data_IF_257944354217
#
_entry.id   IF_257944354217
#
_cell.length_a   1.000
_cell.length_b   1.000
_cell.length_c   1.000
_cell.angle_alpha   90.00
_cell.angle_beta   90.00
_cell.angle_gamma   90.00
#
_symmetry.space_group_name_H-M   'P 1'
#
loop_
_entity.id
_entity.type
_entity.pdbx_description
1 polymer ?
#
# COMPACT_ATOMS: atom_id res chain seq x y z
N UNK A 1 -18.71 11.86 0.01
CA UNK A 1 -16.97 12.10 -0.31
C UNK A 1 -17.57 10.28 -1.27
N UNK A 2 -17.10 11.30 -2.30
CA UNK A 2 -17.01 9.93 -3.51
C UNK A 2 -16.06 8.68 -3.11
N UNK A 3 -16.61 7.42 -3.50
CA UNK A 3 -15.75 6.21 -3.18
C UNK A 3 -14.27 6.26 -3.92
N UNK A 4 -13.70 5.66 -3.85
CA UNK A 4 -12.51 5.31 -4.97
C UNK A 4 -13.04 4.21 -6.15
N UNK A 5 -14.45 3.39 -5.94
CA UNK A 5 -14.76 2.74 -7.51
C UNK A 5 -15.75 3.91 -7.95
N UNK A 6 -16.41 4.81 -7.10
CA UNK A 6 -17.16 6.35 -8.27
C UNK A 6 -16.24 6.96 -9.02
N UNK A 7 -14.82 7.05 -8.24
CA UNK A 7 -13.23 8.15 -9.24
C UNK A 7 -13.16 7.05 -10.11
N UNK A 8 -13.11 5.89 -10.01
CA UNK A 8 -12.34 5.10 -11.23
C UNK A 8 -13.11 3.93 -11.55
N UNK A 9 -14.08 3.50 -12.38
CA UNK A 9 -14.74 2.07 -12.22
C UNK A 9 -13.79 1.18 -12.60
N UNK A 10 -11.98 1.17 -12.97
CA UNK A 10 -11.35 0.27 -13.13
C UNK A 10 -10.18 0.57 -14.26
N UNK A 11 -9.07 0.11 -14.48
CA UNK A 11 -8.98 -0.81 -13.73
C UNK A 11 -8.29 -0.92 -12.51
N UNK A 12 -8.31 -1.66 -11.26
CA UNK A 12 -7.69 -1.81 -10.19
C UNK A 12 -7.14 -2.59 -9.88
N UNK A 13 -5.61 -3.11 -9.22
CA UNK A 13 -4.74 -3.83 -9.42
C UNK A 13 -4.80 -4.97 -8.62
N UNK A 14 -6.09 -5.08 -7.85
CA UNK A 14 -6.79 -6.32 -7.22
C UNK A 14 -7.74 -7.16 -8.28
N UNK A 15 -8.02 -6.44 -9.55
CA UNK A 15 -9.19 -6.82 -10.33
C UNK A 15 -8.87 -8.24 -10.76
N UNK A 16 -7.33 -8.57 -11.02
CA UNK A 16 -7.16 -9.95 -11.72
C UNK A 16 -7.07 -11.06 -10.57
N UNK A 17 -7.38 -10.60 -9.26
CA UNK A 17 -7.25 -11.47 -8.73
C UNK A 17 -8.94 -12.35 -7.76
N UNK A 18 -9.08 -13.36 -7.78
CA UNK A 18 -10.08 -13.58 -7.64
C UNK A 18 -10.32 -13.84 -5.84
N UNK A 19 -11.19 -13.82 -5.15
CA UNK A 19 -11.86 -13.69 -3.77
C UNK A 19 -10.68 -14.78 -2.89
N UNK A 20 -10.24 -13.86 -2.07
CA UNK A 20 -9.56 -14.95 -1.28
C UNK A 20 -7.76 -15.00 -1.86
N UNK A 21 -7.43 -14.51 -2.62
CA UNK A 21 -6.04 -14.75 -3.24
C UNK A 21 -4.74 -13.63 -2.96
N UNK A 22 -5.43 -12.51 -2.17
CA UNK A 22 -4.81 -11.43 -2.04
C UNK A 22 -5.74 -11.02 -0.25
N UNK A 23 -5.01 -10.09 0.20
CA UNK A 23 -4.91 -9.33 1.47
C UNK A 23 -4.44 -7.30 1.46
N UNK A 24 -5.39 -6.80 1.86
CA UNK A 24 -5.43 -5.28 1.94
C UNK A 24 -4.66 -5.19 3.46
N UNK A 25 -3.67 -4.14 3.15
CA UNK A 25 -2.97 -4.25 4.34
C UNK A 25 -3.11 -2.52 4.92
N UNK A 26 -3.14 -2.60 6.34
CA UNK A 26 -3.20 -1.06 6.82
C UNK A 26 -1.98 -0.39 7.04
N UNK A 27 -1.16 0.46 7.18
CA UNK A 27 0.25 0.18 7.36
C UNK A 27 0.22 0.76 8.84
N UNK A 28 -0.88 1.93 9.60
CA UNK A 28 -0.84 1.38 10.57
C UNK A 28 -3.08 2.10 11.01
N UNK A 29 -2.69 2.51 12.76
CA UNK A 29 -4.05 2.58 12.93
C UNK A 29 -5.14 3.67 12.12
N UNK A 30 -3.75 4.98 11.52
CA UNK A 30 -4.44 5.93 11.61
C UNK A 30 -4.91 5.97 9.85
N UNK A 31 -4.32 4.88 9.36
CA UNK A 31 -5.02 4.79 8.15
C UNK A 31 -6.33 3.78 8.08
N UNK A 32 -6.05 2.88 8.71
CA UNK A 32 -7.61 1.83 9.34
C UNK A 32 -8.74 2.27 8.63
N UNK A 33 -9.23 3.50 9.33
CA UNK A 33 -10.92 4.14 8.59
C UNK A 33 -11.17 4.25 7.60
N UNK A 34 -9.79 4.63 6.60
CA UNK A 34 -9.74 5.33 5.48
C UNK A 34 -9.89 3.72 4.04
N UNK A 35 -9.20 2.88 4.60
CA UNK A 35 -8.79 1.41 3.89
C UNK A 35 -10.14 0.58 4.38
N UNK A 36 -10.83 0.66 5.31
CA UNK A 36 -12.23 0.04 5.76
C UNK A 36 -13.18 0.71 5.08
N UNK A 37 -13.66 2.08 4.91
CA UNK A 37 -14.36 2.70 3.77
C UNK A 37 -13.80 1.87 2.41
N UNK A 38 -12.75 1.85 2.02
CA UNK A 38 -12.34 1.32 0.64
C UNK A 38 -12.97 0.16 0.10
N UNK A 39 -12.52 -0.76 1.30
CA UNK A 39 -13.10 -2.05 1.13
C UNK A 39 -14.39 -2.46 1.21
N UNK A 40 -15.39 -1.57 1.78
CA UNK A 40 -16.58 -1.75 1.30
C UNK A 40 -17.22 -1.30 0.33
N UNK A 41 -16.67 -0.13 -0.31
CA UNK A 41 -16.56 0.30 -1.84
C UNK A 41 -16.16 -0.69 -2.64
N UNK A 42 -15.35 -1.48 -2.77
CA UNK A 42 -14.67 -2.27 -3.53
C UNK A 42 -15.45 -3.67 -3.28
N UNK A 43 -16.60 -4.08 -2.23
CA UNK A 43 -16.84 -5.61 -1.58
C UNK A 43 -15.46 -6.07 -1.62
N UNK A 44 -15.02 -5.53 -0.98
CA UNK A 44 -13.79 -6.86 -0.04
C UNK A 44 -14.33 -7.28 0.96
N UNK A 45 -14.34 -8.48 1.19
CA UNK A 45 -14.98 -9.92 1.66
C UNK A 45 -13.74 -10.39 3.00
N UNK A 46 -12.61 -9.88 2.66
CA UNK A 46 -11.70 -10.47 3.38
C UNK A 46 -10.91 -9.75 4.46
N UNK A 47 -9.94 -10.19 5.64
CA UNK A 47 -9.25 -9.55 6.86
C UNK A 47 -8.75 -8.84 6.28
N UNK A 48 -8.94 -7.26 6.92
CA UNK A 48 -7.90 -6.02 6.44
C UNK A 48 -7.18 -6.52 7.42
N UNK A 49 -5.59 -6.69 7.15
CA UNK A 49 -4.39 -6.99 8.29
C UNK A 49 -3.79 -5.42 8.35
N UNK A 50 -3.81 -5.36 9.96
CA UNK A 50 -3.48 -4.33 10.77
C UNK A 50 -2.32 -4.43 11.17
N UNK A 51 -1.03 -3.24 10.78
CA UNK A 51 -0.25 -3.45 11.59
C UNK A 51 0.35 -1.94 12.10
N UNK A 52 1.07 -2.01 13.07
CA UNK A 52 1.47 -0.87 13.46
C UNK A 52 2.91 -0.65 14.01
N UNK A 53 3.33 0.44 14.22
CA UNK A 53 4.57 0.87 14.25
C UNK A 53 4.96 0.94 16.05
N UNK A 54 5.90 -0.05 16.84
CA UNK A 54 6.50 0.07 17.66
C UNK A 54 7.47 0.80 17.97
N UNK A 55 7.52 1.75 18.93
CA UNK A 55 7.91 2.86 19.25
C UNK A 55 8.72 2.78 20.55
N UNK A 56 10.05 2.45 20.58
CA UNK A 56 11.10 3.06 21.78
C UNK A 56 10.33 4.01 22.80
N UNK A 57 9.84 3.69 23.64
CA UNK A 57 9.53 4.59 24.84
C UNK A 57 10.58 5.86 25.61
N UNK A 58 12.02 5.53 25.16
CA UNK A 58 12.63 6.25 25.65
C UNK A 58 13.43 7.02 24.69
N UNK A 59 13.47 6.93 23.14
CA UNK A 59 13.98 7.63 22.32
C UNK A 59 13.05 8.11 21.07
N UNK A 60 12.01 6.99 21.30
CA UNK A 60 10.56 7.70 20.25
C UNK A 60 11.13 7.12 18.92
N UNK A 61 12.63 6.68 18.45
CA UNK A 61 12.69 5.35 17.43
C UNK A 61 11.68 4.26 17.25
N UNK A 62 11.43 4.40 15.88
CA UNK A 62 10.62 2.72 15.38
C UNK A 62 11.80 1.98 15.54
N UNK A 63 11.55 0.90 16.37
CA UNK A 63 12.54 -0.45 16.93
C UNK A 63 11.35 -1.70 16.31
N UNK A 64 10.49 -1.46 15.69
CA UNK A 64 9.68 -2.91 14.99
C UNK A 64 7.95 -2.65 14.50
N UNK A 65 7.81 -3.55 13.90
CA UNK A 65 6.39 -3.56 12.79
C UNK A 65 5.64 -4.85 13.55
N UNK A 66 4.68 -4.48 14.27
CA UNK A 66 3.60 -5.46 14.93
C UNK A 66 2.70 -5.82 13.89
N UNK A 67 2.45 -6.76 13.28
CA UNK A 67 1.10 -7.14 12.59
C UNK A 67 -0.11 -8.01 13.31
N UNK A 68 -1.22 -8.07 13.02
CA UNK A 68 -1.96 -8.99 13.42
C UNK A 68 -2.29 -10.44 12.73
N UNK A 69 -1.62 -10.76 11.64
CA UNK A 69 -1.03 -12.03 10.90
C UNK A 69 -0.04 -12.54 11.10
N UNK A 70 0.00 -13.60 11.64
CA UNK A 70 1.37 -14.41 11.43
C UNK A 70 1.77 -15.14 9.86
N UNK A 71 0.73 -15.65 9.30
CA UNK A 71 0.72 -16.12 8.28
C UNK A 71 -0.12 -15.79 6.99
N UNK A 72 0.56 -15.15 6.17
CA UNK A 72 -0.60 -15.29 4.44
C UNK A 72 -0.86 -16.18 4.03
N UNK A 73 -0.44 -16.61 3.99
CA UNK A 73 -0.75 -18.32 3.30
C UNK A 73 0.00 -18.05 1.85
N UNK A 74 0.92 -17.58 1.36
CA UNK A 74 1.40 -16.77 0.05
C UNK A 74 0.48 -16.37 -1.00
N UNK A 75 -0.05 -15.27 -0.01
CA UNK A 75 -0.90 -14.56 -0.64
C UNK A 75 -0.79 -12.93 -0.85
N UNK A 76 -0.51 -12.75 -2.00
CA UNK A 76 -0.16 -11.32 -2.49
C UNK A 76 -0.69 -10.26 -1.46
N UNK A 77 -0.21 -9.16 -1.52
CA UNK A 77 -0.11 -8.15 -0.34
C UNK A 77 -0.27 -6.65 -1.10
N UNK A 78 -1.88 -5.96 -0.45
CA UNK A 78 -1.80 -5.02 -1.17
C UNK A 78 -1.81 -3.60 0.08
N UNK A 79 -0.40 -2.93 0.12
CA UNK A 79 -0.40 -1.63 1.33
C UNK A 79 -1.02 -0.80 0.91
N UNK A 80 -1.67 -0.16 1.59
CA UNK A 80 -2.47 1.31 1.25
C UNK A 80 -2.32 2.58 2.15
N UNK A 81 -1.95 3.51 1.32
CA UNK A 81 -2.00 4.63 2.45
C UNK A 81 -2.10 5.99 1.39
N UNK A 82 -2.20 7.14 1.81
CA UNK A 82 -2.27 8.34 0.90
C UNK A 82 -0.80 8.71 0.37
N UNK A 83 0.13 8.59 1.40
CA UNK A 83 1.29 9.37 0.84
C UNK A 83 2.53 8.13 0.90
N UNK A 84 3.40 8.51 -0.10
CA UNK A 84 4.90 7.55 0.08
C UNK A 84 5.85 8.66 -0.25
N UNK A 85 6.88 9.50 0.69
CA UNK A 85 7.77 10.45 0.61
C UNK A 85 8.81 9.70 0.52
N UNK A 86 9.95 9.85 1.82
CA UNK A 86 10.57 9.07 1.84
C UNK A 86 10.60 7.29 1.62
N UNK A 87 9.80 6.41 2.25
CA UNK A 87 9.39 5.54 1.69
C UNK A 87 9.68 4.70 3.09
N UNK A 88 10.53 5.17 3.98
CA UNK A 88 11.45 4.16 5.38
C UNK A 88 10.37 3.36 5.91
N UNK A 89 8.96 4.16 6.14
CA UNK A 89 8.08 3.13 6.98
C UNK A 89 7.84 1.50 5.61
N UNK A 90 7.54 2.02 4.67
CA UNK A 90 6.90 1.00 3.34
C UNK A 90 8.33 -0.33 3.72
N UNK A 91 10.06 0.57 4.15
CA UNK A 91 10.54 -0.65 3.67
C UNK A 91 10.48 -1.55 4.76
N UNK A 92 10.25 -1.27 5.94
CA UNK A 92 10.60 -1.70 7.21
C UNK A 92 9.23 -2.53 6.85
N UNK A 93 7.87 -2.29 6.89
CA UNK A 93 6.66 -2.93 7.11
C UNK A 93 6.85 -4.17 5.61
N UNK A 94 7.22 -3.45 4.37
CA UNK A 94 7.40 -4.47 3.79
C UNK A 94 8.47 -5.83 3.98
N UNK A 95 9.76 -5.75 4.54
CA UNK A 95 10.81 -6.61 5.49
C UNK A 95 9.79 -7.52 6.40
N UNK A 96 8.77 -7.08 7.04
CA UNK A 96 8.20 -7.61 8.33
C UNK A 96 7.17 -8.58 7.77
N UNK A 97 6.75 -8.04 6.66
CA UNK A 97 5.45 -8.42 5.76
C UNK A 97 6.51 -9.60 5.00
N UNK A 98 6.98 -9.46 4.87
CA UNK A 98 8.21 -10.82 3.97
C UNK A 98 8.60 -11.81 5.18
N UNK A 99 8.72 -11.56 6.22
CA UNK A 99 9.03 -12.83 7.12
C UNK A 99 7.38 -14.26 7.29
N UNK A 100 6.28 -13.78 6.78
CA UNK A 100 5.33 -14.00 7.17
C UNK A 100 4.77 -14.88 6.35
N UNK A 101 4.72 -15.40 5.29
CA UNK A 101 4.71 -16.04 3.89
C UNK A 101 4.04 -15.46 3.25
N UNK A 102 4.53 -14.44 2.82
CA UNK A 102 3.48 -13.80 1.62
C UNK A 102 3.73 -13.76 0.01
N UNK A 103 3.16 -13.61 -0.48
CA UNK A 103 3.54 -13.63 -2.35
C UNK A 103 4.13 -12.05 -2.44
N UNK A 104 3.88 -11.55 -3.70
CA UNK A 104 4.16 -9.91 -3.74
C UNK A 104 3.38 -9.19 -3.03
N UNK A 105 4.35 -8.26 -2.75
CA UNK A 105 4.08 -6.96 -2.17
C UNK A 105 3.84 -5.74 -2.84
N UNK A 106 2.81 -4.98 -2.95
CA UNK A 106 2.54 -4.31 -3.93
C UNK A 106 2.08 -2.72 -2.59
N UNK A 107 2.18 -1.68 -3.14
CA UNK A 107 2.00 -0.53 -2.66
C UNK A 107 0.60 0.74 -3.28
N UNK A 108 0.11 1.16 -2.99
CA UNK A 108 -0.97 2.00 -3.36
C UNK A 108 -0.95 2.92 -2.31
N UNK A 109 -0.62 4.46 -2.83
CA UNK A 109 -0.75 5.61 -2.78
C UNK A 109 -1.25 6.49 -3.70
N UNK A 110 -1.84 7.90 -3.00
CA UNK A 110 -2.64 8.58 -3.59
C UNK A 110 -1.34 9.46 -4.29
N UNK A 111 -0.74 10.06 -3.39
CA UNK A 111 0.00 11.28 -3.32
C UNK A 111 1.65 10.07 -3.15
N UNK A 112 2.39 9.66 -4.20
CA UNK A 112 3.78 9.48 -4.43
C UNK A 112 4.88 10.51 -4.79
N UNK A 113 5.50 11.08 -3.68
CA UNK A 113 6.62 12.15 -3.74
C UNK A 113 7.72 11.56 -3.70
N UNK A 114 8.29 10.31 -3.71
CA UNK A 114 9.07 9.91 -3.74
C UNK A 114 10.71 10.55 -3.48
N UNK A 115 11.06 10.83 -2.39
CA UNK A 115 12.04 12.10 -2.46
C UNK A 115 13.24 11.57 -2.44
N UNK A 116 13.23 10.23 -2.01
CA UNK A 116 14.58 9.12 -1.89
C UNK A 116 14.65 8.67 -3.09
N UNK A 117 13.70 8.79 -4.07
CA UNK A 117 13.82 7.60 -5.21
C UNK A 117 12.76 6.06 -4.95
N UNK A 118 12.62 6.06 -6.14
CA UNK A 118 12.02 4.58 -5.93
C UNK A 118 12.45 3.43 -5.62
N UNK A 119 13.96 3.00 -6.07
CA UNK A 119 14.95 2.36 -5.70
C UNK A 119 15.15 1.66 -4.44
N UNK A 120 14.60 2.73 -2.95
CA UNK A 120 14.71 1.97 -1.96
C UNK A 120 13.87 1.70 -1.41
N UNK A 121 12.56 1.21 -2.04
CA UNK A 121 11.36 0.36 -1.94
C UNK A 121 11.53 -1.06 -2.92
N UNK A 122 13.26 -1.10 -2.48
CA UNK A 122 13.66 -2.61 -3.33
C UNK A 122 12.48 -4.12 -3.33
N UNK A 123 12.18 -4.08 -1.71
CA UNK A 123 11.61 -4.98 -1.30
C UNK A 123 10.05 -4.57 -1.28
N UNK A 124 9.89 -3.44 -2.21
CA UNK A 124 8.13 -3.98 -2.78
C UNK A 124 8.01 -4.21 -4.37
N UNK A 125 6.91 -5.30 -5.05
CA UNK A 125 7.12 -5.91 -6.03
C UNK A 125 6.75 -4.98 -7.02
N UNK A 126 5.56 -4.12 -6.54
CA UNK A 126 5.14 -3.00 -7.44
C UNK A 126 4.60 -1.86 -7.04
N UNK A 127 4.65 -0.34 -7.51
CA UNK A 127 4.02 0.81 -7.01
C UNK A 127 3.01 1.18 -7.57
N UNK A 128 2.01 1.64 -7.22
CA UNK A 128 0.57 2.09 -7.89
C UNK A 128 -0.01 3.74 -7.18
N UNK A 129 0.47 4.58 -8.63
CA UNK A 129 0.27 6.68 -7.29
C UNK A 129 -0.41 6.73 -8.76
N UNK A 130 -0.88 8.24 -8.51
CA UNK A 130 -2.01 8.85 -9.27
C UNK A 130 -0.41 10.40 -9.72
N UNK A 131 -0.67 10.94 -10.85
CA UNK A 131 -0.29 12.20 -10.90
C UNK A 131 -0.34 13.34 -10.21
N UNK A 132 -0.57 12.99 -9.56
CA UNK A 132 -1.00 14.78 -8.39
C UNK A 132 0.09 15.45 -7.69
N UNK A 133 1.41 14.48 -7.90
CA UNK A 133 2.42 15.05 -7.41
C UNK A 133 3.10 15.60 -9.01
N UNK A 134 3.60 16.51 -9.16
CA UNK A 134 4.05 16.83 -10.20
C UNK A 134 5.67 16.17 -10.33
N UNK A 135 5.83 15.72 -11.69
CA UNK A 135 6.97 14.95 -11.87
C UNK A 135 6.85 13.81 -11.92
N UNK A 136 6.20 13.07 -10.83
CA UNK A 136 6.15 11.57 -10.86
C UNK A 136 6.15 10.28 -12.16
N UNK A 137 5.29 11.23 -13.01
CA UNK A 137 5.20 10.45 -14.45
C UNK A 137 6.29 10.80 -15.03
N UNK A 138 7.29 11.26 -14.87
CA UNK A 138 8.50 11.45 -15.45
C UNK A 138 9.67 10.30 -14.96
N UNK A 139 9.36 9.76 -14.00
CA UNK A 139 10.09 8.65 -13.15
C UNK A 139 9.72 7.26 -13.94
N UNK A 140 10.97 6.53 -14.81
CA UNK A 140 10.83 5.73 -15.37
C UNK A 140 11.65 4.30 -14.78
N UNK A 141 10.30 3.90 -14.30
CA UNK A 141 11.04 2.37 -13.83
C UNK A 141 9.85 1.71 -13.93
N UNK A 142 10.16 0.10 -14.49
CA UNK A 142 9.63 -0.79 -14.69
C UNK A 142 8.07 -1.33 -13.11
N UNK A 143 8.46 -1.01 -12.09
CA UNK A 143 7.65 -1.58 -11.07
C UNK A 143 6.68 -0.11 -10.42
N UNK A 144 6.52 1.02 -11.46
CA UNK A 144 5.97 2.36 -10.74
C UNK A 144 4.55 1.84 -11.78
N UNK A 145 3.67 2.39 -11.41
CA UNK A 145 2.45 2.47 -12.28
C UNK A 145 2.21 3.85 -11.95
N UNK A 146 1.69 4.65 -12.73
CA UNK A 146 0.98 6.29 -12.78
C UNK A 146 0.18 6.18 -13.25
N UNK A 147 -1.00 6.66 -12.43
CA UNK A 147 -2.30 6.44 -12.98
C UNK A 147 -2.80 8.43 -13.23
N UNK A 148 -3.20 8.79 -14.14
CA UNK A 148 -3.64 10.26 -15.18
C UNK A 148 -4.91 10.19 -13.91
N UNK A 149 -4.89 11.81 -13.25
CA UNK A 149 -6.36 11.85 -12.62
C UNK A 149 -6.93 12.31 -13.37
N UNK A 150 -6.95 12.40 -14.41
CA UNK A 150 -7.87 12.77 -15.79
C UNK A 150 -8.94 12.08 -16.18
N UNK A 151 -7.55 10.73 -16.21
CA UNK A 151 -8.12 9.56 -16.60
C UNK A 151 -9.41 9.50 -15.00
N UNK A 152 -9.60 10.07 -13.91
CA UNK A 152 -10.39 8.90 -12.79
C UNK A 152 -11.38 9.66 -12.70
N UNK A 153 -11.34 10.61 -13.33
CA UNK A 153 -12.15 12.11 -12.76
C UNK A 153 -13.58 12.18 -13.67
#
# INVERSE_FOLDING_TARGET
>A
METYDQLNPGPYPWEEYSNGKYLIVSPDSGAFKKIYKLCESINYKDHIVLCNKHRNVTNGVIDGIICDTDDFEGKDLFIVDDICDGGGTFVLLADELRKRNCGKINLIVSHGIFSKGIDVLSNIDHIYTTDSINGVEKIKNDKLTVFKLDDLL
#
